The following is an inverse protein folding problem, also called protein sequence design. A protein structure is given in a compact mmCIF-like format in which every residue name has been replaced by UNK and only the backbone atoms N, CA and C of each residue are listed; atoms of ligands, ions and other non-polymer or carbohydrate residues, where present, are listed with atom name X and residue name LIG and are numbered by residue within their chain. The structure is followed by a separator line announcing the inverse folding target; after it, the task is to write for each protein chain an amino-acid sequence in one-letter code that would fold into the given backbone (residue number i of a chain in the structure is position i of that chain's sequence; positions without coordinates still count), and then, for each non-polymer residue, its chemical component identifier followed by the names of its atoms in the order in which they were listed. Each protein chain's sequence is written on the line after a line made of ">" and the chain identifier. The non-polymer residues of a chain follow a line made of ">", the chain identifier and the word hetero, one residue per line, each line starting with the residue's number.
data_IF_006019495204
#
_entry.id   IF_006019495204
#
_cell.length_a   1.000
_cell.length_b   1.000
_cell.length_c   1.000
_cell.angle_alpha   90.00
_cell.angle_beta   90.00
_cell.angle_gamma   90.00
#
_symmetry.space_group_name_H-M   'P 1'
#
loop_
_entity.id
_entity.type
_entity.pdbx_description
1 polymer ?
#
# COMPACT_ATOMS: atom_id res chain seq x y z
N UNK A 1 -0.19 2.08 -13.48
CA UNK A 1 0.82 2.00 -12.27
C UNK A 1 0.67 1.62 -10.76
N UNK A 2 -0.27 2.57 -10.35
CA UNK A 2 -0.70 2.60 -9.20
C UNK A 2 -1.10 1.23 -8.30
N UNK A 3 -1.91 0.49 -8.77
CA UNK A 3 -1.90 -0.86 -8.56
C UNK A 3 -0.93 -1.76 -7.90
N UNK A 4 -0.13 -1.53 -8.99
CA UNK A 4 1.46 -2.22 -9.04
C UNK A 4 2.17 -1.79 -7.16
N UNK A 5 2.18 -0.29 -7.69
CA UNK A 5 2.73 0.54 -6.18
C UNK A 5 2.04 0.05 -5.14
N UNK A 6 0.71 -0.33 -5.41
CA UNK A 6 0.27 -0.93 -3.90
C UNK A 6 0.75 -2.13 -3.37
N UNK A 7 0.92 -3.09 -4.36
CA UNK A 7 1.16 -4.22 -4.00
C UNK A 7 2.58 -4.59 -3.29
N UNK A 8 3.16 -3.64 -4.39
CA UNK A 8 4.93 -3.38 -3.95
C UNK A 8 4.98 -2.97 -2.47
N UNK A 9 4.48 -2.14 -1.30
CA UNK A 9 4.03 -1.07 -0.59
C UNK A 9 3.70 -2.63 0.74
N UNK A 10 2.53 -3.23 0.29
CA UNK A 10 1.78 -4.31 1.41
C UNK A 10 3.29 -5.29 1.24
N UNK A 11 3.40 -6.01 -0.15
CA UNK A 11 4.74 -6.71 -0.07
C UNK A 11 5.58 -6.28 1.07
N UNK A 12 6.08 -4.95 1.06
CA UNK A 12 7.12 -4.68 1.81
C UNK A 12 6.84 -4.30 3.34
N UNK A 13 5.60 -4.52 4.13
CA UNK A 13 5.09 -4.76 4.77
C UNK A 13 5.12 -6.27 5.83
N UNK A 14 5.43 -7.49 4.29
CA UNK A 14 5.18 -8.84 5.03
C UNK A 14 3.98 -9.36 4.57
N UNK A 15 2.72 -8.51 3.81
CA UNK A 15 1.48 -9.10 3.46
C UNK A 15 1.80 -9.77 2.34
N UNK A 16 0.99 -11.11 2.43
CA UNK A 16 1.25 -12.23 1.08
C UNK A 16 0.44 -12.12 -0.20
N UNK A 17 1.11 -11.16 -0.79
CA UNK A 17 0.17 -10.22 -1.77
C UNK A 17 0.86 -10.23 -3.62
N UNK A 18 2.40 -11.23 -3.19
CA UNK A 18 3.18 -11.12 -4.45
C UNK A 18 2.35 -12.13 -5.75
N UNK A 19 1.42 -12.76 -6.00
CA UNK A 19 0.97 -13.42 -6.83
C UNK A 19 -0.43 -12.09 -7.19
N UNK A 20 -0.75 -11.35 -6.61
CA UNK A 20 -1.51 -9.84 -6.98
C UNK A 20 -0.50 -9.00 -7.93
N UNK A 21 0.89 -8.73 -7.15
CA UNK A 21 1.97 -8.24 -7.62
C UNK A 21 2.12 -8.32 -8.85
N UNK A 22 2.66 -9.53 -9.33
CA UNK A 22 2.96 -10.34 -10.56
C UNK A 22 1.75 -10.23 -11.45
N UNK A 23 0.66 -10.68 -11.39
CA UNK A 23 -0.46 -10.72 -12.23
C UNK A 23 -0.36 -9.04 -12.66
N UNK A 24 -0.44 -8.25 -12.12
CA UNK A 24 -0.46 -6.78 -12.43
C UNK A 24 0.63 -6.48 -12.75
N UNK A 25 1.79 -6.66 -12.91
CA UNK A 25 3.13 -6.80 -13.53
C UNK A 25 2.69 -7.30 -15.44
N UNK A 26 2.41 -8.74 -15.43
CA UNK A 26 1.79 -9.26 -16.06
C UNK A 26 1.09 -8.35 -16.96
N UNK A 27 0.12 -8.00 -16.58
CA UNK A 27 -1.29 -7.27 -17.34
C UNK A 27 -0.23 -5.93 -17.70
N UNK A 28 0.46 -5.09 -17.06
CA UNK A 28 1.02 -3.76 -17.64
C UNK A 28 2.01 -3.72 -18.49
N UNK A 29 2.72 -4.84 -18.45
CA UNK A 29 4.00 -5.92 -19.61
C UNK A 29 2.93 -5.95 -21.27
N UNK A 30 2.19 -6.68 -20.90
CA UNK A 30 1.04 -7.07 -22.13
C UNK A 30 0.62 -5.45 -22.51
N UNK A 31 0.84 -5.20 -21.97
CA UNK A 31 -0.75 -3.11 -22.44
C UNK A 31 0.87 -2.50 -23.09
N UNK A 32 1.83 -3.09 -22.74
CA UNK A 32 2.76 -2.14 -22.97
C UNK A 32 4.39 -3.55 -23.12
N UNK A 33 4.62 -3.72 -24.19
CA UNK A 33 6.10 -4.77 -24.17
C UNK A 33 7.01 -4.22 -24.58
N UNK A 34 6.93 -2.93 -25.22
CA UNK A 34 8.63 -2.56 -25.11
C UNK A 34 8.54 -1.68 -23.94
N UNK A 35 8.33 -1.46 -23.14
CA UNK A 35 8.41 -1.11 -21.69
C UNK A 35 9.80 -2.08 -20.82
N UNK A 36 10.79 -1.15 -20.95
CA UNK A 36 11.68 -2.36 -20.46
C UNK A 36 12.39 -1.83 -19.47
N UNK A 37 11.08 -1.47 -18.56
CA UNK A 37 11.19 -1.04 -16.81
C UNK A 37 10.47 -2.46 -16.36
N UNK A 38 8.72 -2.90 -17.55
CA UNK A 38 8.58 -4.07 -16.52
C UNK A 38 9.10 -5.33 -17.20
N UNK A 39 9.76 -5.32 -18.34
CA UNK A 39 10.52 -6.24 -18.74
C UNK A 39 11.49 -6.81 -17.45
N UNK A 40 12.39 -5.73 -17.14
CA UNK A 40 13.53 -5.83 -16.03
C UNK A 40 12.69 -5.94 -14.67
N UNK A 41 11.54 -5.73 -14.38
CA UNK A 41 10.66 -6.72 -12.92
C UNK A 41 10.70 -7.79 -13.46
N UNK A 42 10.27 -7.97 -14.67
CA UNK A 42 9.85 -9.90 -14.50
C UNK A 42 11.14 -10.44 -14.21
N UNK A 43 11.92 -9.94 -14.77
CA UNK A 43 13.49 -10.44 -14.24
C UNK A 43 14.37 -10.34 -13.37
N UNK A 44 13.77 -9.93 -12.30
CA UNK A 44 14.19 -9.73 -11.26
C UNK A 44 13.25 -10.44 -9.86
N UNK A 45 14.42 -10.99 -8.50
CA UNK A 45 13.88 -11.74 -7.49
C UNK A 45 12.71 -11.14 -7.23
N UNK A 46 11.29 -11.49 -5.78
CA UNK A 46 10.77 -10.91 -5.87
C UNK A 46 10.70 -9.59 -4.93
N UNK A 47 11.87 -10.19 -3.79
CA UNK A 47 12.25 -8.52 -2.94
C UNK A 47 12.78 -7.53 -3.56
N UNK A 48 13.57 -7.75 -5.29
CA UNK A 48 14.19 -6.96 -5.79
C UNK A 48 13.06 -5.96 -6.48
N UNK A 49 12.51 -6.45 -7.28
CA UNK A 49 11.36 -6.06 -8.05
C UNK A 49 10.42 -5.30 -7.08
N UNK A 50 9.97 -5.77 -5.93
CA UNK A 50 9.04 -4.67 -5.00
C UNK A 50 10.00 -3.45 -4.77
N UNK A 51 11.34 -3.33 -4.24
CA UNK A 51 11.73 -2.56 -4.02
C UNK A 51 12.29 -1.42 -5.07
N UNK A 52 12.28 -1.65 -6.27
CA UNK A 52 12.77 -0.80 -7.39
C UNK A 52 11.31 -0.76 -7.47
N UNK A 53 10.40 -0.78 -7.63
CA UNK A 53 8.74 -0.46 -7.82
C UNK A 53 8.15 0.68 -6.86
N UNK A 54 8.78 0.60 -5.35
CA UNK A 54 8.90 1.14 -4.37
C UNK A 54 9.75 2.97 -5.07
N UNK A 55 11.33 2.62 -5.53
CA UNK A 55 11.93 3.72 -5.76
C UNK A 55 11.06 4.01 -6.95
N UNK A 56 10.59 3.64 -8.14
CA UNK A 56 10.07 4.38 -9.24
C UNK A 56 8.57 5.17 -8.69
N UNK A 57 8.28 4.43 -7.80
CA UNK A 57 7.02 5.21 -7.23
C UNK A 57 7.26 6.81 -6.82
N UNK A 58 8.52 6.53 -5.84
CA UNK A 58 8.73 8.22 -5.71
C UNK A 58 9.09 9.19 -6.47
N UNK A 59 9.49 8.66 -7.79
CA UNK A 59 9.86 9.71 -8.72
C UNK A 59 8.65 9.48 -10.12
N UNK A 60 7.70 8.80 -9.99
CA UNK A 60 6.19 8.77 -10.88
C UNK A 60 5.21 9.94 -10.59
N UNK A 61 4.41 10.47 -11.26
CA UNK A 61 3.28 11.18 -11.29
C UNK A 61 2.09 9.77 -10.96
N UNK A 62 2.00 9.83 -9.72
CA UNK A 62 0.50 9.48 -9.27
C UNK A 62 -0.72 10.05 -9.28
N UNK A 63 -1.84 9.27 -9.79
CA UNK A 63 -3.17 9.56 -9.42
C UNK A 63 -3.29 9.08 -8.05
N UNK A 64 -3.48 10.37 -7.27
CA UNK A 64 -3.68 9.80 -5.85
C UNK A 64 -4.73 9.18 -5.54
N UNK A 65 -5.62 9.40 -5.84
CA UNK A 65 -7.04 8.85 -5.57
C UNK A 65 -7.29 7.80 -5.94
N UNK A 66 -6.96 6.98 -7.36
CA UNK A 66 -7.26 5.99 -7.74
C UNK A 66 -6.12 5.28 -6.81
N UNK A 67 -4.97 5.27 -6.60
CA UNK A 67 -3.44 5.19 -5.88
C UNK A 67 -4.28 4.46 -4.55
N UNK A 68 -5.35 5.67 -3.93
CA UNK A 68 -5.79 5.56 -2.46
C UNK A 68 -6.81 4.75 -2.20
N UNK A 69 -7.98 4.73 -3.78
CA UNK A 69 -8.96 3.75 -3.57
C UNK A 69 -8.49 2.21 -3.69
N UNK A 70 -7.16 2.01 -4.27
CA UNK A 70 -6.42 0.60 -4.57
C UNK A 70 -6.00 0.14 -2.75
N UNK A 71 -5.08 1.33 -2.63
CA UNK A 71 -5.09 1.12 -1.22
C UNK A 71 -5.73 0.95 -0.05
N UNK A 72 -6.77 1.73 -0.05
CA UNK A 72 -7.96 1.25 1.50
C UNK A 72 -8.56 0.26 0.92
N UNK A 73 -8.88 0.07 -0.24
CA UNK A 73 -9.84 -1.44 -0.08
C UNK A 73 -8.97 -2.22 0.04
N UNK A 74 -7.36 -2.43 -0.23
CA UNK A 74 -7.03 -3.81 -0.14
C UNK A 74 -6.41 -3.70 1.29
N UNK A 75 -6.38 -2.92 1.94
CA UNK A 75 -5.89 -2.69 3.63
C UNK A 75 -7.45 -3.12 4.45
N UNK A 76 -8.44 -2.81 3.64
CA UNK A 76 -9.79 -3.41 4.37
C UNK A 76 -10.37 -4.67 4.20
N UNK A 77 -9.58 -5.60 2.94
CA UNK A 77 -9.70 -6.99 3.67
C UNK A 77 -8.12 -7.62 4.65
N UNK A 78 -7.40 -7.15 4.12
CA UNK A 78 -6.20 -7.61 5.08
C UNK A 78 -6.56 -7.42 6.91
N UNK A 79 -7.12 -6.46 7.14
CA UNK A 79 -8.08 -5.48 8.16
C UNK A 79 -8.92 -6.65 8.91
N UNK A 80 -9.56 -7.20 7.96
CA UNK A 80 -10.60 -8.47 8.59
C UNK A 80 -9.43 -9.57 8.89
N UNK A 81 -8.77 -9.66 8.79
CA UNK A 81 -8.29 -11.15 8.89
C UNK A 81 -7.10 -11.07 10.00
N UNK A 82 -7.19 -9.86 10.41
CA UNK A 82 -5.27 -10.05 11.12
C UNK A 82 -6.21 -9.00 12.58
N UNK A 83 -5.70 -9.36 13.96
CA UNK A 83 -5.89 -8.48 14.94
C UNK A 83 -5.39 -6.90 14.83
N UNK A 84 -5.90 -6.25 15.60
CA UNK A 84 -5.97 -4.44 15.50
C UNK A 84 -4.67 -4.21 15.88
N UNK A 85 -4.07 -5.03 16.92
CA UNK A 85 -2.74 -5.29 17.15
C UNK A 85 -1.37 -5.25 16.23
N UNK A 86 -1.93 -6.32 15.46
CA UNK A 86 -0.97 -6.79 14.10
C UNK A 86 -0.89 -5.62 12.94
N UNK A 87 -2.20 -5.18 12.69
CA UNK A 87 -2.27 -4.18 11.57
C UNK A 87 -1.69 -3.34 11.64
N UNK A 88 -2.04 -2.52 13.30
CA UNK A 88 -1.45 -0.88 13.83
C UNK A 88 0.04 -1.04 14.07
N UNK A 89 0.76 -1.99 14.02
CA UNK A 89 2.16 -1.83 13.70
C UNK A 89 2.82 -2.08 12.55
N UNK A 90 1.83 -2.24 11.74
CA UNK A 90 2.74 -2.51 9.89
C UNK A 90 1.93 -0.94 9.50
N UNK A 91 1.07 -0.09 10.13
CA UNK A 91 0.38 0.75 9.06
C UNK A 91 1.27 2.39 9.46
N UNK A 92 1.94 1.88 10.42
CA UNK A 92 2.89 3.05 10.27
C UNK A 92 4.18 3.44 9.75
N UNK A 93 4.88 1.90 9.60
CA UNK A 93 5.82 1.57 8.64
C UNK A 93 5.49 1.64 7.38
N UNK A 94 3.91 1.18 7.32
CA UNK A 94 3.95 1.32 5.52
C UNK A 94 3.43 2.72 5.15
N UNK A 95 2.89 3.92 6.38
CA UNK A 95 2.79 5.20 6.01
C UNK A 95 3.96 6.23 5.82
N UNK A 96 5.63 5.70 6.29
CA UNK A 96 6.77 6.27 6.04
C UNK A 96 7.02 5.82 4.43
N UNK A 97 6.55 5.17 4.03
CA UNK A 97 6.67 4.62 2.81
C UNK A 97 6.07 5.40 1.85
N UNK A 98 5.15 6.12 1.89
CA UNK A 98 4.54 6.84 1.14
C UNK A 98 5.13 7.72 0.30
N UNK A 99 4.93 7.98 -1.03
CA UNK A 99 5.30 9.46 -0.91
C UNK A 99 4.87 11.01 -0.58
N UNK A 100 6.21 12.10 -0.42
CA UNK A 100 5.92 12.96 0.65
C UNK A 100 4.76 13.97 0.03
N UNK A 101 3.96 13.70 -1.26
CA UNK A 101 3.39 14.84 -1.53
C UNK A 101 1.70 14.16 -1.63
N UNK A 102 1.70 12.65 -1.26
CA UNK A 102 0.51 11.99 -0.55
C UNK A 102 -0.14 12.13 0.99
N UNK A 103 0.95 11.52 1.82
CA UNK A 103 1.00 10.88 2.68
C UNK A 103 1.08 12.25 4.29
N UNK A 104 0.44 13.02 3.89
CA UNK A 104 0.13 14.40 4.73
C UNK A 104 -1.74 14.27 4.47
N UNK A 105 -2.04 14.17 3.34
CA UNK A 105 -3.45 14.26 2.61
C UNK A 105 -4.49 12.69 3.56
N UNK A 106 -5.55 13.10 3.94
CA UNK A 106 -6.27 11.72 4.30
C UNK A 106 -6.92 11.46 2.40
N UNK A 107 -7.18 10.01 3.17
CA UNK A 107 -6.35 8.92 4.31
C UNK A 107 -5.26 8.41 4.74
N UNK A 108 -4.40 8.74 3.86
CA UNK A 108 -3.08 8.33 4.01
C UNK A 108 -2.54 8.81 4.77
N UNK A 109 -2.63 10.12 5.54
CA UNK A 109 -2.38 10.43 7.05
C UNK A 109 -2.63 10.13 8.32
N UNK A 110 -4.22 9.38 8.10
CA UNK A 110 -4.64 8.78 9.32
C UNK A 110 -4.03 7.42 9.62
N UNK A 111 -2.92 6.61 8.63
CA UNK A 111 -2.28 5.49 9.09
C UNK A 111 -0.99 5.37 9.89
N UNK A 112 -0.86 7.19 10.28
CA UNK A 112 0.59 7.62 10.82
C UNK A 112 0.16 7.71 12.40
N UNK A 113 -1.29 7.80 12.76
CA UNK A 113 -1.57 8.20 14.37
C UNK A 113 -2.57 7.22 14.55
N UNK A 114 -3.26 6.79 13.66
CA UNK A 114 -4.32 5.63 14.11
C UNK A 114 -4.18 4.57 15.84
N UNK A 115 -3.21 4.02 15.71
CA UNK A 115 -2.38 3.56 16.68
C UNK A 115 -2.32 4.13 17.67
N UNK A 116 -1.96 5.48 18.04
CA UNK A 116 -1.90 6.07 19.50
C UNK A 116 -3.17 6.48 20.14
N UNK A 117 -3.90 5.84 19.64
CA UNK A 117 -4.79 5.34 20.98
C UNK A 117 -4.64 4.47 21.67
N UNK A 118 -4.36 2.73 20.86
CA UNK A 118 -3.51 1.56 21.76
C UNK A 118 -2.72 2.27 22.88
N UNK A 119 -2.05 3.06 23.11
CA UNK A 119 -0.89 3.37 24.48
C UNK A 119 -2.11 3.91 25.33
N UNK A 120 -3.16 4.10 25.85
CA UNK A 120 -4.17 4.59 26.15
C UNK A 120 -4.99 3.66 26.46
N UNK A 121 -5.48 2.76 25.91
CA UNK A 121 -6.02 1.33 26.06
C UNK A 121 -7.38 1.68 24.96
N UNK A 122 -7.35 2.91 24.09
CA UNK A 122 -8.86 2.80 23.48
C UNK A 122 -8.98 2.38 21.93
N UNK A 123 -9.01 1.10 21.88
CA UNK A 123 -8.84 0.18 20.75
C UNK A 123 -10.51 0.67 20.00
N UNK A 124 -11.18 0.90 21.04
CA UNK A 124 -12.31 1.67 19.82
C UNK A 124 -12.03 2.76 18.96
N UNK A 125 -11.36 3.49 19.76
CA UNK A 125 -11.13 4.54 18.58
C UNK A 125 -10.20 4.22 17.56
N UNK A 126 -9.50 3.52 18.12
CA UNK A 126 -8.20 3.27 16.99
C UNK A 126 -9.07 2.35 15.81
N UNK A 127 -10.13 1.30 15.74
CA UNK A 127 -10.93 1.06 14.82
C UNK A 127 -11.74 2.04 14.34
N UNK A 128 -12.32 3.01 14.63
CA UNK A 128 -12.95 3.88 13.87
C UNK A 128 -12.16 4.54 12.96
N UNK A 129 -11.18 5.14 13.83
CA UNK A 129 -10.02 5.68 12.50
C UNK A 129 -9.25 4.90 11.58
N UNK A 130 -9.11 3.56 11.67
CA UNK A 130 -8.76 2.74 10.67
C UNK A 130 -9.69 2.33 9.74
N UNK A 131 -10.75 2.27 10.05
CA UNK A 131 -12.07 1.93 9.44
C UNK A 131 -12.50 3.36 8.87
N UNK A 132 -12.63 4.53 9.38
CA UNK A 132 -12.82 5.88 8.37
C UNK A 132 -12.29 6.37 7.45
N UNK A 133 -10.53 5.71 7.26
CA UNK A 133 -9.78 5.91 6.51
C UNK A 133 -10.18 4.70 5.31
N UNK A 134 -9.57 3.61 5.32
CA UNK A 134 -10.28 2.13 4.70
C UNK A 134 -11.63 2.34 4.08
N UNK A 135 -12.92 2.96 4.50
CA UNK A 135 -13.91 3.79 3.96
C UNK A 135 -13.95 4.65 3.17
N UNK A 136 -13.07 5.65 2.87
CA UNK A 136 -12.72 6.90 2.71
C UNK A 136 -13.18 7.30 1.43
N UNK A 137 -13.42 6.09 0.37
CA UNK A 137 -13.31 5.94 -1.11
C UNK A 137 -15.19 5.87 -1.60
N UNK A 138 -15.41 4.76 -0.01
CA UNK A 138 -16.71 4.42 -0.70
C UNK A 138 -18.23 5.26 -1.08
#
# INVERSE_FOLDING_TARGET
>A
MEKLFVYALLYSEGFDVWASYADTLDMLFIENLENEEYLSLEMMRPKEAVLHSISVMYRSELDSEYFGKILMKSLQQIYKNISIEVFAKKMYSLWKKLPQHICKEEPFFTLSYADDCLSYGDEYQCRQLYEKAMYYYD
#
